data_IF_124046310979
#
_entry.id   IF_124046310979
#
_cell.length_a   1.000
_cell.length_b   1.000
_cell.length_c   1.000
_cell.angle_alpha   90.00
_cell.angle_beta   90.00
_cell.angle_gamma   90.00
#
_symmetry.space_group_name_H-M   'P 1'
#
loop_
_entity.id
_entity.type
_entity.pdbx_description
1 polymer ?
#
# COMPACT_ATOMS: atom_id res chain seq x y z
N UNK A 1 -56.70 -39.68 13.83
CA UNK A 1 -55.99 -38.44 14.41
C UNK A 1 -54.40 -38.55 14.39
N UNK A 2 -54.30 -38.00 13.28
CA UNK A 2 -52.65 -37.85 12.68
C UNK A 2 -52.41 -36.55 12.23
N UNK A 3 -51.72 -35.71 12.76
CA UNK A 3 -51.62 -34.14 12.19
C UNK A 3 -50.35 -34.28 11.88
N UNK A 4 -50.27 -34.46 10.03
CA UNK A 4 -49.16 -33.81 8.89
C UNK A 4 -48.69 -32.39 8.87
N UNK A 5 -48.22 -32.13 9.89
CA UNK A 5 -47.20 -30.48 9.95
C UNK A 5 -46.69 -31.00 8.45
N UNK A 6 -46.28 -29.70 7.13
CA UNK A 6 -45.46 -29.32 6.08
C UNK A 6 -45.16 -28.65 6.52
N UNK A 7 -43.58 -28.16 7.27
CA UNK A 7 -42.96 -27.17 7.61
C UNK A 7 -42.27 -27.11 5.93
N UNK A 8 -43.04 -25.12 5.81
CA UNK A 8 -42.75 -24.56 4.52
C UNK A 8 -41.02 -24.51 5.17
N UNK A 9 -40.14 -25.34 4.61
CA UNK A 9 -38.46 -24.42 4.71
C UNK A 9 -38.51 -22.77 3.96
N UNK A 10 -38.39 -21.73 4.56
CA UNK A 10 -38.21 -20.08 3.86
C UNK A 10 -36.70 -20.69 4.23
N UNK A 11 -36.15 -21.08 2.66
CA UNK A 11 -34.71 -20.46 2.53
C UNK A 11 -34.73 -18.89 2.02
N UNK A 12 -34.52 -17.98 3.23
CA UNK A 12 -34.11 -16.94 2.98
C UNK A 12 -32.71 -16.60 2.48
N UNK A 13 -32.66 -16.42 0.98
CA UNK A 13 -32.04 -15.62 0.10
C UNK A 13 -32.03 -14.45 0.81
N UNK A 14 -30.60 -14.54 1.75
CA UNK A 14 -29.91 -13.37 1.84
C UNK A 14 -29.33 -12.28 0.66
N UNK A 15 -30.27 -11.78 -0.21
CA UNK A 15 -29.74 -10.74 -1.31
C UNK A 15 -28.97 -9.96 -0.18
N UNK A 16 -27.39 -9.93 -0.21
CA UNK A 16 -26.39 -8.83 0.19
C UNK A 16 -26.93 -7.68 -1.04
N UNK A 17 -27.86 -7.18 -0.55
CA UNK A 17 -28.30 -5.24 -1.12
C UNK A 17 -26.65 -4.91 -0.82
N UNK A 18 -25.99 -5.30 -1.78
CA UNK A 18 -24.39 -4.36 -1.80
C UNK A 18 -25.35 -2.76 -1.91
N UNK A 19 -24.91 -2.33 -1.11
CA UNK A 19 -24.72 -0.68 -1.58
C UNK A 19 -23.60 -0.17 -2.01
N UNK A 20 -23.57 -0.36 -3.36
CA UNK A 20 -22.47 0.64 -3.43
C UNK A 20 -22.48 1.97 -3.08
N UNK A 21 -21.22 2.62 -2.57
CA UNK A 21 -21.38 4.09 -2.38
C UNK A 21 -20.48 4.66 -3.76
N UNK A 22 -21.68 5.95 -4.24
CA UNK A 22 -21.92 6.08 -5.56
C UNK A 22 -20.62 7.43 -5.04
N UNK A 23 -19.38 7.27 -5.80
CA UNK A 23 -17.98 8.08 -6.13
C UNK A 23 -19.14 9.45 -6.60
N UNK A 24 -18.78 10.32 -6.06
CA UNK A 24 -18.84 11.79 -7.02
C UNK A 24 -17.85 12.61 -6.49
N UNK A 25 -16.70 13.21 -7.72
CA UNK A 25 -15.86 14.15 -7.77
C UNK A 25 -16.76 15.72 -8.16
N UNK A 26 -16.34 16.72 -7.12
CA UNK A 26 -16.27 17.99 -7.16
C UNK A 26 -15.41 18.83 -7.55
N UNK A 27 -15.47 19.48 -8.83
CA UNK A 27 -14.44 20.44 -9.17
C UNK A 27 -14.05 21.66 -7.93
N UNK A 28 -13.22 21.85 -7.32
CA UNK A 28 -12.55 22.65 -6.46
C UNK A 28 -12.36 23.66 -7.00
N UNK A 29 -10.92 23.43 -8.00
CA UNK A 29 -10.14 24.45 -8.46
C UNK A 29 -9.34 24.37 -9.54
N UNK A 30 -9.27 24.81 -10.88
CA UNK A 30 -8.37 24.95 -12.02
C UNK A 30 -7.24 25.69 -11.95
N UNK A 31 -6.00 25.18 -12.11
CA UNK A 31 -5.03 25.83 -12.87
C UNK A 31 -4.74 25.85 -14.01
N UNK A 32 -4.43 26.52 -14.43
CA UNK A 32 -3.47 26.51 -15.94
C UNK A 32 -2.39 27.17 -16.53
N UNK A 33 -1.17 26.29 -16.96
CA UNK A 33 0.15 27.08 -16.91
C UNK A 33 0.43 26.76 -18.13
N UNK A 34 1.22 27.92 -18.62
CA UNK A 34 2.00 27.42 -20.36
C UNK A 34 2.95 28.62 -20.00
N UNK A 35 3.90 27.76 -20.40
CA UNK A 35 5.53 28.24 -20.75
C UNK A 35 6.36 28.77 -21.98
N UNK A 36 7.29 28.96 -21.80
CA UNK A 36 7.99 29.55 -22.86
C UNK A 36 9.04 29.05 -22.64
N UNK A 37 9.22 28.04 -21.69
CA UNK A 37 11.04 27.84 -21.11
C UNK A 37 11.20 26.06 -21.35
N UNK A 38 11.99 25.69 -22.24
CA UNK A 38 12.40 24.39 -22.86
C UNK A 38 12.04 23.30 -21.70
N UNK A 39 11.38 22.19 -21.59
CA UNK A 39 11.76 21.19 -21.02
C UNK A 39 10.07 21.33 -19.74
N UNK A 40 9.87 22.41 -19.81
CA UNK A 40 8.47 22.42 -18.68
C UNK A 40 7.27 22.08 -19.40
N UNK A 41 6.43 21.49 -18.84
CA UNK A 41 5.81 20.82 -19.92
C UNK A 41 4.08 22.06 -19.49
N UNK A 42 3.72 22.59 -20.53
CA UNK A 42 2.18 23.01 -20.67
C UNK A 42 1.33 22.51 -20.02
N UNK A 43 0.40 22.60 -18.70
CA UNK A 43 -0.71 21.90 -18.38
C UNK A 43 -1.82 22.44 -17.89
N UNK A 44 -3.04 21.89 -17.87
CA UNK A 44 -3.96 22.42 -16.54
C UNK A 44 -4.11 21.42 -15.57
N UNK A 45 -4.13 21.66 -14.68
CA UNK A 45 -4.37 21.15 -13.04
C UNK A 45 -5.82 21.30 -12.89
N UNK A 46 -6.63 20.45 -12.32
CA UNK A 46 -7.93 20.21 -12.06
C UNK A 46 -8.00 19.59 -10.51
N UNK A 47 -8.32 20.24 -9.63
CA UNK A 47 -7.99 19.82 -7.69
C UNK A 47 -9.74 19.82 -7.53
N UNK A 48 -9.89 18.42 -7.50
CA UNK A 48 -11.19 17.35 -7.07
C UNK A 48 -11.72 17.49 -5.63
N UNK A 49 -12.98 17.50 -5.34
CA UNK A 49 -13.09 16.99 -3.60
C UNK A 49 -13.80 15.50 -4.50
N UNK A 50 -13.23 14.47 -3.47
CA UNK A 50 -14.02 13.67 -3.37
C UNK A 50 -15.19 12.93 -2.47
N UNK A 51 -16.37 12.48 -2.38
CA UNK A 51 -17.50 12.78 -2.35
C UNK A 51 -18.55 11.10 -2.57
N UNK A 52 -19.25 11.19 -1.10
CA UNK A 52 -19.99 9.75 -1.12
C UNK A 52 -19.63 8.44 -0.67
N UNK A 53 -17.97 8.85 -0.65
CA UNK A 53 -17.24 7.20 0.04
C UNK A 53 -16.29 7.80 1.31
N UNK A 54 -16.41 7.38 2.16
CA UNK A 54 -15.36 7.78 3.25
C UNK A 54 -14.02 7.39 3.43
N UNK A 55 -13.47 7.89 3.50
CA UNK A 55 -11.90 8.38 3.74
C UNK A 55 -11.21 8.89 4.93
N UNK A 56 -10.36 7.68 5.32
CA UNK A 56 -9.58 7.81 6.53
C UNK A 56 -8.68 6.97 6.49
N UNK A 57 -7.87 6.52 7.78
CA UNK A 57 -6.77 5.29 7.55
C UNK A 57 -6.83 4.35 6.78
N UNK A 58 -8.14 3.55 6.99
CA UNK A 58 -8.29 2.65 6.08
C UNK A 58 -9.27 2.56 5.24
N UNK A 59 -9.73 3.40 4.75
CA UNK A 59 -10.17 4.16 3.37
C UNK A 59 -10.00 5.01 2.73
N UNK A 60 -9.13 4.88 1.33
CA UNK A 60 -7.78 5.46 0.91
C UNK A 60 -8.56 5.62 -0.79
N UNK A 61 -7.86 6.59 -1.53
CA UNK A 61 -8.26 6.48 -2.94
C UNK A 61 -6.79 7.20 -3.57
N UNK A 62 -6.56 6.08 -5.46
CA UNK A 62 -5.87 6.71 -5.90
C UNK A 62 -6.23 7.20 -6.86
N UNK A 63 -5.67 8.11 -8.09
CA UNK A 63 -6.36 8.30 -9.77
C UNK A 63 -5.50 6.90 -10.14
N UNK A 64 -6.39 5.86 -10.83
CA UNK A 64 -5.98 5.18 -11.62
C UNK A 64 -5.46 4.94 -12.62
N UNK A 65 -6.35 5.85 -13.65
CA UNK A 65 -6.04 6.54 -15.10
C UNK A 65 -7.29 7.12 -15.53
N UNK A 66 -7.08 7.62 -16.28
CA UNK A 66 -7.82 9.15 -17.65
C UNK A 66 -8.43 8.21 -18.72
N UNK A 67 -9.36 7.92 -18.48
CA UNK A 67 -9.66 6.85 -20.24
C UNK A 67 -10.04 7.64 -21.06
N UNK A 68 -10.28 9.00 -20.82
CA UNK A 68 -10.95 9.86 -21.81
C UNK A 68 -10.84 11.64 -21.06
N UNK A 69 -10.27 12.39 -22.05
CA UNK A 69 -10.04 14.20 -21.87
C UNK A 69 -9.93 14.77 -23.35
N UNK A 70 -11.11 15.57 -23.47
CA UNK A 70 -11.02 16.22 -24.39
C UNK A 70 -11.24 17.53 -23.88
N UNK A 71 -11.13 18.62 -24.94
CA UNK A 71 -11.45 19.72 -25.38
C UNK A 71 -12.52 20.15 -25.90
N UNK A 72 -13.21 21.45 -26.02
CA UNK A 72 -14.14 21.98 -26.81
C UNK A 72 -14.05 22.18 -28.26
N UNK A 73 -12.50 21.92 -28.18
CA UNK A 73 -12.31 21.76 -30.06
C UNK A 73 -12.13 20.67 -30.21
N UNK A 74 -12.18 19.45 -29.87
CA UNK A 74 -11.92 17.89 -29.96
C UNK A 74 -10.73 17.26 -29.79
N UNK A 75 -9.58 17.86 -29.79
CA UNK A 75 -8.18 17.74 -29.16
C UNK A 75 -8.11 16.96 -27.74
N UNK A 76 -7.65 15.71 -27.95
CA UNK A 76 -7.78 14.45 -26.46
C UNK A 76 -6.28 15.53 -25.55
N UNK A 77 -6.62 15.38 -24.55
CA UNK A 77 -5.28 15.75 -23.67
C UNK A 77 -4.58 14.60 -22.88
N UNK A 78 -4.08 14.29 -22.36
CA UNK A 78 -3.23 13.27 -22.10
C UNK A 78 -3.11 13.33 -20.23
N UNK A 79 -2.74 13.08 -19.58
CA UNK A 79 -2.13 12.61 -18.33
C UNK A 79 -0.84 13.16 -18.43
N UNK A 80 -0.71 13.85 -17.32
CA UNK A 80 0.92 14.28 -17.12
C UNK A 80 0.77 13.77 -15.72
N UNK A 81 1.63 12.79 -16.02
CA UNK A 81 2.47 12.36 -14.31
C UNK A 81 2.93 13.14 -13.34
N UNK A 82 2.57 13.67 -11.94
CA UNK A 82 3.11 14.74 -11.14
C UNK A 82 4.49 14.53 -10.76
N UNK A 83 4.54 12.80 -9.93
CA UNK A 83 5.76 12.46 -9.39
C UNK A 83 5.61 10.56 -9.10
N UNK A 84 6.46 10.56 -8.44
CA UNK A 84 6.37 8.89 -7.41
C UNK A 84 5.29 9.11 -6.33
N UNK A 85 4.38 10.24 -6.11
CA UNK A 85 3.67 10.03 -5.03
C UNK A 85 2.01 10.18 -5.41
N UNK A 86 1.70 10.16 -6.75
CA UNK A 86 0.87 10.81 -7.40
C UNK A 86 0.03 9.07 -7.46
N UNK A 87 1.20 7.79 -7.35
CA UNK A 87 0.59 6.27 -7.57
C UNK A 87 0.11 5.53 -6.30
N UNK A 88 0.03 6.74 -4.66
CA UNK A 88 0.13 6.49 -3.62
C UNK A 88 -1.16 6.57 -3.56
N UNK A 89 -1.76 5.20 -2.84
CA UNK A 89 -3.49 5.70 -1.88
C UNK A 89 -3.25 6.66 -0.69
N UNK A 90 -4.42 7.58 -0.87
CA UNK A 90 -4.17 8.60 0.01
C UNK A 90 -5.72 8.92 0.71
N UNK A 91 -5.62 9.46 2.03
CA UNK A 91 -7.10 9.72 2.52
C UNK A 91 -7.15 11.05 2.21
N UNK A 92 -6.63 12.00 1.69
CA UNK A 92 -7.03 13.04 1.53
C UNK A 92 -8.29 13.27 0.61
N UNK A 93 -9.38 14.51 1.00
CA UNK A 93 -10.50 14.55 0.29
C UNK A 93 -10.11 15.10 -1.18
N UNK A 94 -9.19 15.58 -1.08
CA UNK A 94 -8.76 16.45 -2.72
C UNK A 94 -8.41 15.34 -3.49
N UNK A 95 -8.61 15.40 -4.42
CA UNK A 95 -7.24 14.82 -5.63
C UNK A 95 -7.37 15.43 -6.55
N UNK A 96 -5.98 15.26 -7.21
CA UNK A 96 -5.53 16.31 -8.07
C UNK A 96 -5.50 15.74 -9.84
N UNK A 97 -6.14 16.23 -10.56
CA UNK A 97 -5.79 15.17 -12.01
C UNK A 97 -4.88 16.71 -13.23
N UNK A 98 -3.74 15.72 -13.40
CA UNK A 98 -3.00 17.36 -14.32
C UNK A 98 -2.97 16.31 -15.53
N UNK A 99 -3.17 17.19 -16.95
CA UNK A 99 -3.42 17.10 -18.19
C UNK A 99 -2.67 18.05 -18.50
N UNK A 100 -2.22 17.74 -20.23
CA UNK A 100 -2.05 18.78 -20.98
C UNK A 100 -2.58 19.66 -21.01
N UNK A 101 -2.30 20.82 -21.69
CA UNK A 101 -2.76 22.16 -21.13
C UNK A 101 -3.84 21.92 -22.65
N UNK A 102 -4.64 22.68 -22.60
CA UNK A 102 -6.17 22.61 -23.71
C UNK A 102 -5.12 23.63 -25.49
N UNK A 103 -5.55 23.35 -26.06
CA UNK A 103 -5.62 23.92 -27.59
C UNK A 103 -6.01 25.52 -27.33
N UNK A 104 -4.69 26.35 -27.33
CA UNK A 104 -5.39 27.95 -27.47
C UNK A 104 -6.27 28.08 -28.22
N UNK A 105 -7.21 28.76 -27.62
CA UNK A 105 -8.03 29.18 -27.98
C UNK A 105 -10.09 27.85 -27.44
N UNK A 106 -9.08 26.98 -26.68
CA UNK A 106 -10.11 25.94 -26.03
C UNK A 106 -10.67 26.77 -24.84
N UNK A 107 -11.79 26.71 -24.62
CA UNK A 107 -12.40 27.67 -23.85
C UNK A 107 -13.26 26.93 -22.82
N UNK A 108 -13.12 24.95 -22.97
CA UNK A 108 -13.43 24.41 -21.57
C UNK A 108 -13.16 23.01 -22.36
N UNK A 109 -12.95 22.28 -20.56
CA UNK A 109 -12.32 20.77 -21.24
C UNK A 109 -13.86 20.28 -21.20
N UNK A 110 -14.79 19.92 -21.81
CA UNK A 110 -15.75 19.16 -22.40
C UNK A 110 -15.87 17.59 -21.92
N UNK A 111 -14.97 16.96 -21.31
CA UNK A 111 -14.78 15.71 -20.70
C UNK A 111 -13.76 15.42 -20.24
N UNK A 112 -13.59 14.95 -18.97
CA UNK A 112 -12.66 14.29 -18.14
C UNK A 112 -13.44 13.00 -17.42
N UNK A 113 -12.79 11.34 -17.97
CA UNK A 113 -13.81 10.64 -17.70
C UNK A 113 -12.38 9.46 -17.16
N UNK A 114 -12.71 8.85 -16.03
CA UNK A 114 -11.59 7.81 -15.44
C UNK A 114 -12.02 7.13 -14.39
N UNK A 115 -10.66 6.15 -14.12
CA UNK A 115 -11.05 5.12 -12.73
C UNK A 115 -10.43 5.48 -11.91
N UNK A 116 -10.61 5.69 -10.50
CA UNK A 116 -10.36 5.89 -9.06
C UNK A 116 -10.85 4.18 -8.30
N UNK A 117 -9.01 4.24 -8.27
CA UNK A 117 -8.78 2.96 -7.09
C UNK A 117 -9.70 3.41 -5.71
N UNK A 118 -10.42 2.66 -5.09
CA UNK A 118 -10.74 2.49 -3.79
C UNK A 118 -10.01 1.61 -2.75
N UNK A 119 -9.25 1.63 -2.22
CA UNK A 119 -8.70 0.36 -1.04
C UNK A 119 -8.97 0.95 0.69
N UNK A 120 -9.85 -0.73 0.45
CA UNK A 120 -10.86 -0.58 1.80
C UNK A 120 -10.21 -1.94 2.64
N UNK A 121 -8.77 -2.21 2.94
CA UNK A 121 -8.35 -3.29 3.14
C UNK A 121 -9.12 -3.67 4.87
N UNK A 122 -9.17 -4.86 4.81
CA UNK A 122 -10.00 -5.41 5.51
C UNK A 122 -9.59 -6.95 5.82
N UNK A 123 -10.05 -7.56 7.39
CA UNK A 123 -9.61 -9.28 7.43
C UNK A 123 -10.02 -9.89 6.50
N UNK A 124 -11.56 -9.44 6.68
CA UNK A 124 -12.60 -10.40 5.40
C UNK A 124 -12.06 -10.33 3.91
N UNK A 125 -11.41 -9.14 3.06
CA UNK A 125 -11.09 -9.25 1.79
C UNK A 125 -9.64 -9.63 2.25
N UNK A 126 -8.89 -10.04 3.04
CA UNK A 126 -7.70 -10.26 2.98
C UNK A 126 -6.46 -9.01 3.07
N UNK A 127 -7.34 -7.95 2.84
CA UNK A 127 -6.40 -6.78 3.07
C UNK A 127 -5.50 -6.41 4.02
N UNK A 128 -6.21 -6.47 5.33
CA UNK A 128 -5.21 -6.58 6.39
C UNK A 128 -5.19 -8.05 7.11
N UNK A 129 -4.02 -7.94 7.72
CA UNK A 129 -3.69 -9.50 8.38
C UNK A 129 -2.76 -9.01 9.72
N UNK A 130 -3.84 -9.40 10.62
CA UNK A 130 -3.48 -9.51 12.22
C UNK A 130 -2.75 -10.94 12.88
N UNK A 131 -1.65 -10.14 13.36
CA UNK A 131 -1.05 -11.26 14.06
C UNK A 131 -0.74 -10.83 15.43
N UNK A 132 -1.16 -11.58 16.62
CA UNK A 132 -0.67 -11.61 17.48
C UNK A 132 0.28 -12.78 18.03
N UNK A 133 1.45 -12.04 19.43
CA UNK A 133 2.42 -12.70 19.10
C UNK A 133 3.40 -13.18 18.27
N UNK A 134 3.13 -12.08 17.42
CA UNK A 134 4.34 -12.13 16.07
C UNK A 134 5.76 -12.65 16.40
N UNK A 135 6.23 -12.19 17.78
CA UNK A 135 7.40 -12.49 17.91
C UNK A 135 7.90 -13.88 17.97
N UNK A 136 6.80 -14.56 17.82
CA UNK A 136 7.18 -16.43 17.95
C UNK A 136 7.19 -17.00 16.76
N UNK A 137 7.06 -15.78 15.59
CA UNK A 137 7.01 -16.35 14.39
C UNK A 137 8.36 -15.50 13.51
N UNK A 138 9.16 -15.02 14.47
CA UNK A 138 10.48 -15.07 13.77
C UNK A 138 10.93 -16.04 13.08
N UNK A 139 11.84 -15.39 11.74
CA UNK A 139 12.04 -15.93 10.82
C UNK A 139 11.12 -17.16 9.46
N UNK A 140 9.62 -16.85 9.75
CA UNK A 140 9.12 -17.58 9.48
C UNK A 140 7.89 -16.36 8.32
N UNK A 141 7.64 -16.47 7.36
CA UNK A 141 6.77 -15.91 6.45
C UNK A 141 5.31 -15.52 7.09
N UNK A 142 5.14 -14.59 7.25
CA UNK A 142 4.15 -13.60 7.97
C UNK A 142 2.82 -14.06 7.08
N UNK A 143 2.91 -13.78 6.56
CA UNK A 143 2.08 -13.75 4.96
C UNK A 143 1.64 -15.32 4.82
N UNK A 144 2.62 -16.26 4.86
CA UNK A 144 1.94 -17.56 3.98
C UNK A 144 0.62 -18.41 4.25
N UNK A 145 -0.51 -18.01 4.93
CA UNK A 145 -1.69 -18.03 5.20
C UNK A 145 -2.85 -17.82 4.49
N UNK A 146 -2.28 -16.36 3.89
CA UNK A 146 -3.32 -15.16 2.82
C UNK A 146 -2.41 -14.76 1.74
N UNK A 147 -1.34 -15.19 1.74
CA UNK A 147 -0.72 -14.01 0.50
C UNK A 147 0.69 -14.89 0.20
N UNK A 148 0.66 -16.24 -0.16
CA UNK A 148 1.42 -17.10 -0.04
C UNK A 148 2.46 -16.79 -0.81
N UNK A 149 2.09 -15.82 -2.16
CA UNK A 149 3.21 -15.09 -2.83
C UNK A 149 4.07 -14.30 -2.50
N UNK A 150 3.39 -13.47 -1.58
CA UNK A 150 4.68 -12.59 -0.96
C UNK A 150 5.08 -13.48 0.44
N UNK A 151 6.43 -12.50 0.73
CA UNK A 151 7.19 -13.47 2.13
C UNK A 151 7.61 -11.56 2.34
N UNK A 152 6.99 -11.74 3.89
CA UNK A 152 7.49 -10.97 5.11
C UNK A 152 7.95 -11.30 6.31
N UNK A 153 9.13 -11.34 6.29
CA UNK A 153 9.44 -12.12 7.79
C UNK A 153 10.41 -11.70 8.16
N UNK A 154 10.07 -11.75 9.61
CA UNK A 154 10.93 -10.76 11.02
C UNK A 154 11.79 -11.61 10.82
N UNK A 155 13.11 -10.68 11.09
CA UNK A 155 14.59 -10.85 11.27
C UNK A 155 14.71 -10.40 12.33
N UNK A 156 15.83 -11.46 13.40
CA UNK A 156 16.15 -11.13 14.21
C UNK A 156 18.05 -10.61 13.92
N UNK A 157 17.82 -9.38 13.89
CA UNK A 157 19.28 -9.19 13.69
C UNK A 157 20.20 -9.10 14.76
N UNK A 158 20.33 -8.77 15.77
CA UNK A 158 21.65 -9.43 17.40
C UNK A 158 21.86 -10.43 17.11
N UNK A 159 20.86 -11.87 17.05
CA UNK A 159 21.40 -13.29 16.87
C UNK A 159 21.99 -13.62 15.54
N UNK A 160 21.48 -12.79 14.13
CA UNK A 160 22.31 -13.19 12.97
C UNK A 160 23.69 -12.41 13.10
N UNK A 161 24.24 -10.97 13.38
CA UNK A 161 25.16 -10.24 13.28
C UNK A 161 26.49 -11.47 14.56
N UNK A 162 25.82 -11.60 15.92
CA UNK A 162 26.20 -12.67 16.59
C UNK A 162 26.88 -14.25 15.82
N UNK A 163 26.07 -14.39 15.19
CA UNK A 163 25.78 -15.90 14.18
C UNK A 163 27.31 -15.71 13.45
N UNK A 164 27.49 -14.97 12.79
CA UNK A 164 28.30 -14.14 11.40
C UNK A 164 29.71 -13.77 12.09
N UNK A 165 29.18 -13.29 13.36
CA UNK A 165 31.15 -13.34 13.92
C UNK A 165 31.63 -14.52 14.27
N UNK A 166 30.66 -15.33 15.48
CA UNK A 166 31.17 -16.61 15.98
C UNK A 166 31.12 -17.62 15.24
N UNK A 167 30.53 -18.14 14.50
CA UNK A 167 30.45 -18.95 13.33
C UNK A 167 29.94 -19.62 12.06
N UNK A 168 30.79 -19.26 11.19
CA UNK A 168 30.32 -18.82 9.69
C UNK A 168 29.49 -19.94 8.71
N UNK A 169 29.90 -21.54 9.74
CA UNK A 169 29.43 -22.84 9.18
C UNK A 169 28.17 -22.93 9.37
N UNK A 170 27.25 -22.37 11.07
CA UNK A 170 26.13 -22.04 11.35
C UNK A 170 25.26 -20.90 10.62
N UNK A 171 25.71 -19.56 10.63
CA UNK A 171 25.45 -18.82 9.74
C UNK A 171 24.93 -18.94 7.92
N UNK A 172 26.20 -19.86 7.28
CA UNK A 172 25.41 -20.36 6.36
C UNK A 172 24.36 -21.49 6.33
N UNK A 173 24.29 -22.19 7.34
CA UNK A 173 23.39 -23.41 7.45
C UNK A 173 21.87 -22.67 8.06
N UNK A 174 22.35 -21.17 8.90
CA UNK A 174 20.89 -20.32 9.05
C UNK A 174 20.38 -20.20 7.59
N UNK A 175 21.06 -19.38 6.81
CA UNK A 175 20.83 -18.57 5.45
C UNK A 175 19.95 -19.88 4.88
N UNK A 176 20.70 -20.83 4.71
CA UNK A 176 20.00 -22.35 3.76
C UNK A 176 18.48 -22.57 3.85
N UNK A 177 18.49 -22.46 5.89
CA UNK A 177 17.13 -22.75 6.50
C UNK A 177 16.16 -21.49 5.97
N UNK A 178 16.71 -20.22 5.89
CA UNK A 178 15.97 -19.03 5.44
C UNK A 178 15.20 -19.16 4.36
N UNK A 179 16.60 -19.65 3.60
CA UNK A 179 16.37 -19.48 1.76
C UNK A 179 14.86 -20.63 1.65
N UNK A 180 14.73 -22.01 2.41
CA UNK A 180 14.22 -22.52 2.45
C UNK A 180 12.78 -22.77 2.88
N UNK A 181 12.72 -21.85 3.79
CA UNK A 181 11.62 -21.56 4.56
C UNK A 181 10.62 -20.38 4.13
N UNK A 182 11.56 -19.77 3.04
CA UNK A 182 10.73 -18.46 2.29
C UNK A 182 11.18 -18.37 0.83
N UNK A 183 11.27 -19.42 0.59
CA UNK A 183 11.32 -20.06 -1.01
C UNK A 183 12.21 -18.79 -1.24
N UNK A 184 13.26 -18.17 -1.02
CA UNK A 184 14.00 -17.53 -1.77
C UNK A 184 14.99 -18.06 -3.01
N UNK A 185 14.46 -17.45 -4.25
CA UNK A 185 15.51 -17.92 -5.37
C UNK A 185 16.80 -17.56 -5.25
N UNK A 186 17.48 -17.68 -6.10
CA UNK A 186 19.58 -17.76 -6.79
C UNK A 186 19.88 -18.92 -5.33
N UNK A 187 21.66 -18.45 -6.05
CA UNK A 187 22.32 -19.37 -5.51
C UNK A 187 22.70 -19.32 -3.89
N UNK A 188 23.15 -19.78 -3.34
CA UNK A 188 24.02 -19.36 -1.49
C UNK A 188 24.47 -18.76 -1.91
N UNK A 189 25.36 -18.07 -2.54
CA UNK A 189 26.23 -16.98 -2.78
C UNK A 189 25.40 -15.37 -3.20
N UNK A 190 24.93 -15.30 -4.26
CA UNK A 190 23.73 -14.42 -3.95
C UNK A 190 22.46 -14.38 -2.67
N UNK A 191 22.43 -15.36 -1.83
CA UNK A 191 21.57 -15.18 -0.54
C UNK A 191 22.82 -14.56 0.27
N UNK A 192 24.32 -15.26 0.09
CA UNK A 192 25.02 -14.39 1.02
C UNK A 192 25.17 -12.85 0.99
N UNK A 193 25.81 -12.32 -0.51
CA UNK A 193 25.54 -11.11 -0.38
C UNK A 193 24.27 -10.01 -0.51
N UNK A 194 23.11 -10.99 -0.82
CA UNK A 194 21.85 -10.23 -0.20
C UNK A 194 21.48 -9.90 1.64
N UNK A 195 22.21 -10.64 1.62
CA UNK A 195 21.98 -10.74 3.51
C UNK A 195 23.12 -9.83 4.07
N UNK A 196 24.28 -9.56 3.42
CA UNK A 196 24.95 -8.97 3.72
C UNK A 196 24.97 -7.44 3.73
N UNK A 197 24.10 -6.75 2.33
CA UNK A 197 23.49 -5.87 1.93
C UNK A 197 22.74 -5.37 2.86
N UNK A 198 21.61 -6.45 2.84
CA UNK A 198 20.29 -5.78 4.29
C UNK A 198 21.26 -5.60 5.41
N UNK A 199 22.35 -5.84 6.07
CA UNK A 199 22.46 -5.60 7.48
C UNK A 199 23.47 -4.23 7.08
N UNK A 200 24.65 -4.32 6.25
CA UNK A 200 25.57 -4.04 5.97
C UNK A 200 24.98 -2.06 6.09
N UNK A 201 23.69 -1.97 5.72
CA UNK A 201 23.14 -0.80 4.93
C UNK A 201 22.22 -0.23 6.76
N UNK A 202 22.86 -1.10 7.53
CA UNK A 202 22.18 -0.59 8.81
C UNK A 202 23.01 0.09 9.92
N UNK A 203 24.64 0.03 9.47
CA UNK A 203 25.42 0.56 10.57
C UNK A 203 25.41 1.53 10.91
N UNK A 204 25.24 2.70 9.94
CA UNK A 204 25.22 4.21 10.45
C UNK A 204 24.59 4.90 11.12
N UNK A 205 23.00 4.52 11.76
CA UNK A 205 22.72 5.35 12.79
C UNK A 205 21.66 4.64 13.96
N UNK A 206 22.20 3.25 14.18
CA UNK A 206 21.46 2.19 14.52
C UNK A 206 22.15 2.64 16.32
N UNK A 207 23.26 3.21 16.08
CA UNK A 207 23.92 3.05 17.75
C UNK A 207 23.07 4.91 18.06
N UNK A 208 22.58 5.83 17.39
CA UNK A 208 22.16 6.92 18.17
C UNK A 208 20.70 6.80 18.33
N UNK A 209 19.97 5.95 17.54
CA UNK A 209 18.37 5.08 17.65
C UNK A 209 18.48 4.85 19.13
N UNK A 210 19.11 3.65 19.23
CA UNK A 210 18.87 2.73 20.43
C UNK A 210 19.27 4.38 21.79
N UNK A 211 20.13 4.96 21.47
CA UNK A 211 20.22 6.14 22.99
C UNK A 211 19.98 6.77 22.75
N UNK A 212 18.54 7.34 21.93
CA UNK A 212 17.24 7.94 21.43
C UNK A 212 16.13 7.38 22.04
N UNK A 213 16.28 6.14 22.51
CA UNK A 213 14.93 5.03 22.37
C UNK A 213 13.96 5.04 21.75
N UNK A 214 15.25 4.82 20.86
CA UNK A 214 13.92 3.99 19.28
C UNK A 214 14.38 3.07 19.09
N UNK A 215 13.90 1.49 18.85
CA UNK A 215 13.88 0.25 18.99
C UNK A 215 13.59 -0.07 17.15
N UNK A 216 14.61 -1.27 16.65
CA UNK A 216 14.12 -1.44 15.01
C UNK A 216 13.61 -2.69 14.79
N UNK A 217 13.15 -2.71 14.41
CA UNK A 217 12.30 -3.98 13.34
C UNK A 217 12.91 -4.42 12.23
N UNK A 218 12.93 -5.79 11.85
CA UNK A 218 13.72 -5.29 10.24
C UNK A 218 12.86 -7.05 9.37
N UNK A 219 12.50 -6.75 8.40
CA UNK A 219 11.87 -7.39 7.99
C UNK A 219 12.78 -7.94 6.26
N UNK A 220 12.92 -9.08 5.80
CA UNK A 220 13.14 -9.30 5.07
C UNK A 220 11.49 -9.33 3.79
N UNK A 221 11.83 -8.82 2.72
CA UNK A 221 10.43 -9.03 2.16
C UNK A 221 10.40 -9.15 0.69
N UNK A 222 9.76 -10.02 0.04
CA UNK A 222 9.47 -10.55 -1.30
C UNK A 222 8.20 -9.96 -2.04
N UNK A 223 8.09 -8.98 -2.95
CA UNK A 223 6.62 -8.96 -3.58
C UNK A 223 7.05 -9.16 -5.17
N UNK A 224 6.18 -10.55 -6.05
CA UNK A 224 6.40 -10.44 -7.02
C UNK A 224 5.74 -9.76 -7.80
N UNK A 225 6.18 -8.61 -8.34
CA UNK A 225 5.25 -8.14 -9.32
C UNK A 225 4.65 -6.58 -9.19
N UNK A 226 4.98 -6.26 -8.01
CA UNK A 226 4.54 -5.04 -7.37
C UNK A 226 5.12 -4.69 -6.02
N UNK A 227 5.00 -3.48 -5.78
CA UNK A 227 4.85 -3.09 -4.22
C UNK A 227 3.39 -3.40 -3.28
N UNK A 228 3.07 -4.47 -3.09
CA UNK A 228 1.97 -4.83 -2.22
C UNK A 228 1.48 -4.79 -1.01
N UNK A 229 3.04 -4.85 -0.11
CA UNK A 229 2.67 -4.28 1.58
C UNK A 229 3.06 -2.79 1.27
N UNK A 230 1.63 -2.57 2.12
CA UNK A 230 1.18 -0.94 1.71
C UNK A 230 1.45 0.13 2.84
N UNK A 231 1.21 -1.25 4.16
CA UNK A 231 1.77 -0.51 5.70
C UNK A 231 1.85 -1.86 6.45
N UNK A 232 2.83 -1.75 7.53
CA UNK A 232 3.17 -2.70 8.60
C UNK A 232 2.90 -1.84 9.93
N UNK A 233 1.58 -1.83 10.98
CA UNK A 233 1.27 -1.11 12.12
C UNK A 233 1.62 -2.50 13.15
N UNK A 234 2.43 -1.72 14.27
CA UNK A 234 2.49 -2.28 15.66
C UNK A 234 1.97 -1.70 16.59
N UNK A 235 1.15 -2.35 17.57
CA UNK A 235 0.55 -2.09 18.81
C UNK A 235 0.91 -2.48 20.20
N UNK A 236 1.26 -1.99 20.84
CA UNK A 236 1.51 -2.54 22.26
C UNK A 236 0.13 -2.51 23.12
N UNK A 237 0.09 -3.50 23.98
CA UNK A 237 -1.05 -4.13 24.78
C UNK A 237 -1.87 -3.28 25.07
N UNK A 238 -2.07 -2.38 25.40
CA UNK A 238 -3.17 -1.01 25.54
C UNK A 238 -3.45 -0.65 24.24
N UNK A 239 -3.18 -1.46 22.91
CA UNK A 239 -3.79 -0.78 21.97
C UNK A 239 -2.96 0.49 21.25
N UNK A 240 -1.72 1.43 21.57
CA UNK A 240 -1.41 1.92 21.25
C UNK A 240 -0.53 1.49 20.14
N UNK A 241 -0.72 2.23 19.15
CA UNK A 241 0.47 2.23 18.05
C UNK A 241 1.84 2.63 18.22
N UNK A 242 2.81 2.29 18.41
CA UNK A 242 4.00 2.34 18.66
C UNK A 242 5.44 2.80 17.42
N UNK A 243 4.84 1.93 16.12
CA UNK A 243 5.80 2.56 14.96
C UNK A 243 5.29 3.93 14.47
N UNK A 244 6.56 4.83 13.95
CA UNK A 244 5.81 5.89 13.74
C UNK A 244 7.19 6.50 12.55
N UNK A 245 7.44 5.11 11.81
CA UNK A 245 8.28 5.82 10.53
C UNK A 245 8.95 3.97 10.19
N UNK A 246 9.23 4.18 8.76
CA UNK A 246 10.15 3.03 8.26
C UNK A 246 10.56 3.64 7.11
N UNK A 247 11.87 2.51 6.86
CA UNK A 247 12.88 2.24 5.74
C UNK A 247 12.70 0.97 5.16
N UNK A 248 12.59 1.65 3.64
CA UNK A 248 12.41 0.44 2.30
C UNK A 248 12.91 0.10 1.29
N UNK A 249 13.35 -0.59 0.52
CA UNK A 249 13.97 -0.85 -0.11
C UNK A 249 13.52 -2.05 -0.62
N UNK A 250 14.18 -3.22 -1.92
CA UNK A 250 13.58 -3.99 -2.27
C UNK A 250 13.55 -5.24 -1.68
N UNK A 251 14.22 -5.30 -0.67
CA UNK A 251 14.73 -6.85 -0.02
C UNK A 251 14.33 -6.53 1.25
N UNK A 252 14.32 -5.27 1.68
CA UNK A 252 14.04 -4.95 3.50
C UNK A 252 12.69 -3.93 3.79
N UNK A 253 12.07 -4.61 4.62
CA UNK A 253 11.40 -3.62 5.14
C UNK A 253 11.75 -3.32 6.90
N UNK A 254 12.78 -1.60 7.20
CA UNK A 254 12.94 -1.60 8.69
C UNK A 254 11.55 -0.40 9.17
N UNK A 255 11.04 -1.02 10.72
CA UNK A 255 10.38 -0.29 11.41
C UNK A 255 11.05 0.54 12.81
N UNK A 256 10.36 1.38 12.91
CA UNK A 256 11.16 2.27 13.71
C UNK A 256 9.77 2.53 14.89
N UNK A 257 10.10 2.22 16.16
CA UNK A 257 8.92 1.58 17.33
C UNK A 257 10.17 2.90 18.45
N UNK A 258 8.75 3.30 19.05
CA UNK A 258 9.11 4.09 20.51
C UNK A 258 8.72 3.34 21.31
N UNK A 259 8.76 1.77 21.36
CA UNK A 259 8.76 0.67 22.30
C UNK A 259 9.30 -0.23 22.14
N UNK A 260 10.05 -1.22 22.73
CA UNK A 260 10.46 -2.34 23.05
C UNK A 260 9.19 -3.57 22.60
N UNK A 261 8.80 -4.23 21.52
CA UNK A 261 8.10 -5.12 21.47
C UNK A 261 7.68 -5.89 22.67
N UNK A 262 6.84 -6.47 23.23
CA UNK A 262 6.53 -7.70 24.25
C UNK A 262 5.67 -8.45 23.45
N UNK A 263 5.85 -10.07 23.81
CA UNK A 263 5.04 -11.24 23.81
C UNK A 263 3.58 -10.58 23.30
N UNK A 264 2.68 -9.46 23.80
CA UNK A 264 1.80 -9.34 24.26
C UNK A 264 1.56 -7.90 22.79
N UNK A 265 2.58 -7.73 22.48
CA UNK A 265 2.36 -6.94 21.03
C UNK A 265 1.54 -7.63 20.06
N UNK A 266 0.44 -6.72 19.01
CA UNK A 266 0.45 -7.27 18.09
C UNK A 266 0.41 -6.17 16.65
N UNK A 267 1.13 -7.15 15.77
CA UNK A 267 1.35 -6.54 14.20
C UNK A 267 0.02 -6.38 13.33
N UNK A 268 -0.47 -5.24 12.47
CA UNK A 268 -1.23 -5.47 11.49
C UNK A 268 -0.59 -5.61 10.46
N UNK A 269 -0.79 -6.05 9.07
CA UNK A 269 -0.19 -5.82 8.25
C UNK A 269 -0.77 -5.37 6.95
N UNK A 270 -0.91 -4.08 6.14
CA UNK A 270 -2.12 -3.91 5.20
C UNK A 270 -1.05 -4.71 3.84
N UNK A 271 -2.32 -4.92 2.98
CA UNK A 271 -1.97 -5.64 1.75
C UNK A 271 -2.97 -5.22 0.82
N UNK A 272 -1.94 -4.37 0.01
CA UNK A 272 -2.79 -3.74 -1.49
C UNK A 272 -2.91 -5.44 -2.30
N UNK A 273 -3.92 -5.44 -2.25
CA UNK A 273 -4.71 -6.84 -3.56
C UNK A 273 -5.58 -6.24 -4.00
N UNK A 274 -6.34 -7.29 -5.25
CA UNK A 274 -7.40 -7.10 -6.08
C UNK A 274 -8.78 -7.27 -4.96
N UNK A 275 -8.74 -7.70 -4.10
CA UNK A 275 -9.99 -8.25 -3.22
C UNK A 275 -9.70 -6.94 -2.28
N UNK A 276 -9.30 -6.29 -1.97
CA UNK A 276 -9.30 -5.21 -0.99
C UNK A 276 -9.23 -3.85 -2.09
N UNK A 277 -9.56 -3.77 -3.07
CA UNK A 277 -9.29 -2.79 -4.42
C UNK A 277 -10.45 -2.56 -5.16
N UNK A 278 -11.90 -1.38 -4.76
CA UNK A 278 -12.78 -1.21 -6.04
C UNK A 278 -12.89 -0.40 -7.03
N UNK A 279 -12.54 -0.42 -7.98
CA UNK A 279 -12.43 0.67 -9.21
C UNK A 279 -14.26 1.11 -9.17
N UNK A 280 -14.34 2.51 -8.69
CA UNK A 280 -15.32 3.70 -9.27
C UNK A 280 -14.40 4.23 -10.37
N UNK A 281 -15.68 4.58 -11.45
CA UNK A 281 -15.81 5.29 -12.38
C UNK A 281 -16.20 6.69 -11.75
N UNK A 282 -15.40 8.00 -12.78
CA UNK A 282 -15.81 9.25 -12.50
C UNK A 282 -15.76 9.43 -13.53
N UNK A 283 -16.46 10.95 -14.29
CA UNK A 283 -16.62 11.46 -15.13
C UNK A 283 -17.27 13.29 -14.85
N UNK A 284 -16.29 14.22 -15.06
CA UNK A 284 -16.21 15.57 -15.20
C UNK A 284 -16.78 16.53 -16.23
N UNK A 285 -17.74 17.44 -16.60
CA UNK A 285 -18.34 17.38 -17.83
C UNK A 285 -18.06 19.05 -17.90
N UNK A 286 -18.03 20.07 -19.03
CA UNK A 286 -17.81 21.01 -19.11
C UNK A 286 -17.37 22.40 -18.58
N UNK A 287 -15.90 21.99 -18.33
CA UNK A 287 -15.22 22.16 -17.47
C UNK A 287 -14.39 23.81 -18.14
N UNK A 288 -14.89 24.75 -17.27
CA UNK A 288 -14.46 26.02 -17.79
C UNK A 288 -13.17 26.32 -17.42
N UNK A 289 -12.46 26.90 -18.46
CA UNK A 289 -10.72 27.17 -18.34
C UNK A 289 -10.89 28.88 -17.81
N UNK A 290 -9.78 28.86 -16.84
CA UNK A 290 -9.62 30.41 -16.56
C UNK A 290 -9.00 31.32 -17.52
#
# INVERSE_FOLDING_TARGET
MKLKIIAALLIGLSSRVAFSQDLHLFLNNIEEARTTVDNVEDFVELTTMVNGIELDTDHQVRIKEITEAKDDRGNSLQQLERSFFDSKFGSSKNLTIRLEAPVRQATRIETVEGLIEYFTPTEENGGSIVREDFLRHQNKNLLSDAHPELALTLIEKDAFLDLKEKDEQAYKAWLKKLKKENDISGSEEELLDLFSDFFNSTTGWEGEYRKSGIHLLYFYIREQGGKYIHAINVYNEEGNMINHGYSRNDIRYELRLSEKVTPGCRMEIIVEHAGAIEELKFSLKNIYLP
#
